data_IF_163464639340
#
_entry.id   IF_163464639340
#
_cell.length_a   1.000
_cell.length_b   1.000
_cell.length_c   1.000
_cell.angle_alpha   90.00
_cell.angle_beta   90.00
_cell.angle_gamma   90.00
#
_symmetry.space_group_name_H-M   'P 1'
#
loop_
_entity.id
_entity.type
_entity.pdbx_description
1 polymer ?
#
# COMPACT_ATOMS: atom_id res chain seq x y z
N UNK A 1 17.58 4.14 15.83
CA UNK A 1 16.52 5.77 15.59
C UNK A 1 15.34 5.43 15.06
N UNK A 2 14.64 6.04 15.37
CA UNK A 2 13.30 6.18 15.22
C UNK A 2 12.88 6.85 14.12
N UNK A 3 13.33 6.76 12.92
CA UNK A 3 13.07 7.63 11.65
C UNK A 3 11.07 7.29 11.08
N UNK A 4 10.57 8.46 12.40
CA UNK A 4 9.40 8.00 11.37
C UNK A 4 8.72 7.85 10.21
N UNK A 5 8.43 6.28 9.52
CA UNK A 5 8.30 6.45 7.86
C UNK A 5 7.00 6.82 7.59
N UNK A 6 6.32 7.41 8.01
CA UNK A 6 4.95 7.96 7.77
C UNK A 6 4.47 9.18 8.50
N UNK A 7 3.78 10.52 7.33
CA UNK A 7 3.31 11.63 7.96
C UNK A 7 1.71 11.27 7.66
N UNK A 8 1.31 11.80 8.79
CA UNK A 8 -0.38 11.77 8.40
C UNK A 8 -0.62 13.05 9.19
N UNK A 9 -1.51 13.45 7.99
CA UNK A 9 -2.34 14.45 7.97
C UNK A 9 -3.68 15.05 7.48
N UNK A 10 -4.37 15.59 8.30
CA UNK A 10 -6.01 15.99 8.17
C UNK A 10 -5.70 16.88 7.23
N UNK A 11 -6.30 17.56 6.07
CA UNK A 11 -6.32 18.13 4.99
C UNK A 11 -7.79 19.12 4.76
N UNK A 12 -8.51 19.60 5.42
CA UNK A 12 -9.81 20.53 4.64
C UNK A 12 -9.16 21.41 3.59
N UNK A 13 -10.03 20.90 2.62
CA UNK A 13 -10.76 21.42 0.80
C UNK A 13 -11.89 22.51 1.47
N UNK A 14 -11.69 23.20 0.87
CA UNK A 14 -13.11 24.40 1.53
C UNK A 14 -13.66 24.75 -0.34
N UNK A 15 -15.01 24.52 -0.67
CA UNK A 15 -14.80 24.96 -2.20
C UNK A 15 -15.47 26.88 -2.06
N UNK A 16 -15.63 27.25 -3.19
CA UNK A 16 -16.63 28.12 -3.07
C UNK A 16 -17.89 28.32 -3.12
N UNK A 17 -18.97 27.08 -3.20
CA UNK A 17 -19.88 26.58 -2.97
C UNK A 17 -20.11 26.95 -1.24
N UNK A 18 -19.25 26.41 -0.76
CA UNK A 18 -20.00 27.06 0.57
C UNK A 18 -19.25 25.43 1.36
N UNK A 19 -19.41 24.56 0.34
CA UNK A 19 -19.17 22.88 0.60
C UNK A 19 -17.71 22.77 1.11
N UNK A 20 -17.03 21.47 2.07
CA UNK A 20 -16.10 21.74 2.63
C UNK A 20 -15.78 19.52 2.09
N UNK A 21 -14.19 19.40 2.10
CA UNK A 21 -14.30 18.03 2.59
C UNK A 21 -12.90 17.45 3.64
N UNK A 22 -12.95 16.85 3.91
CA UNK A 22 -11.86 16.34 4.52
C UNK A 22 -10.62 15.45 4.16
N UNK A 23 -9.77 15.29 3.63
CA UNK A 23 -9.12 14.71 2.80
C UNK A 23 -7.61 13.39 4.10
N UNK A 24 -7.62 12.84 4.62
CA UNK A 24 -7.20 12.00 5.02
C UNK A 24 -5.63 11.92 4.29
N UNK A 25 -4.66 12.39 4.17
CA UNK A 25 -3.04 12.51 3.73
C UNK A 25 -2.47 11.40 4.58
N UNK A 26 -1.79 10.48 3.56
CA UNK A 26 -0.90 9.22 4.40
C UNK A 26 0.34 9.25 3.71
N UNK A 27 1.56 9.59 3.79
CA UNK A 27 2.78 9.69 3.31
C UNK A 27 3.72 8.43 3.63
N UNK A 28 4.37 7.54 3.32
CA UNK A 28 5.50 7.00 3.43
C UNK A 28 6.73 7.76 2.80
N UNK A 29 7.56 8.10 3.91
CA UNK A 29 8.29 8.83 3.66
C UNK A 29 10.03 8.28 2.97
N UNK A 30 10.19 6.73 3.70
CA UNK A 30 11.46 6.64 3.79
C UNK A 30 11.34 5.08 2.51
N UNK A 31 10.73 5.26 1.15
CA UNK A 31 11.33 4.31 0.12
C UNK A 31 11.55 5.17 -1.20
N UNK A 32 13.03 4.70 -1.43
CA UNK A 32 13.74 5.00 -2.50
C UNK A 32 12.81 5.10 -4.53
N UNK A 33 12.86 5.45 -5.25
CA UNK A 33 12.20 5.40 -6.21
C UNK A 33 13.11 4.15 -6.80
N UNK A 34 12.22 3.65 -7.78
CA UNK A 34 13.09 1.65 -8.06
C UNK A 34 13.29 0.89 -6.84
N UNK A 35 13.37 1.31 -5.87
CA UNK A 35 13.60 0.32 -4.62
C UNK A 35 12.84 -0.15 -4.48
N UNK A 36 12.94 -0.20 -2.61
CA UNK A 36 11.53 -1.56 -1.79
C UNK A 36 11.91 -0.44 -0.63
N UNK A 37 10.56 -0.53 0.49
CA UNK A 37 10.83 -0.14 1.45
C UNK A 37 11.98 -0.65 2.46
N UNK A 38 12.45 -0.13 3.52
CA UNK A 38 13.65 -0.08 3.88
C UNK A 38 13.23 -1.31 5.37
N UNK A 39 12.28 -1.10 5.83
CA UNK A 39 11.52 -2.02 6.70
C UNK A 39 10.72 -2.46 6.25
N UNK A 40 10.07 -3.99 6.27
CA UNK A 40 9.23 -4.91 5.85
C UNK A 40 8.21 -4.29 7.19
N UNK A 41 8.48 -4.48 8.16
CA UNK A 41 7.28 -3.88 8.82
C UNK A 41 6.80 -2.59 9.13
N UNK A 42 7.60 -1.81 9.18
CA UNK A 42 7.25 -0.37 8.67
C UNK A 42 6.35 -0.46 7.69
N UNK A 43 6.24 -0.99 6.47
CA UNK A 43 5.55 -1.11 5.56
C UNK A 43 4.08 -1.61 5.72
N UNK A 44 4.20 -2.95 6.19
CA UNK A 44 3.49 -4.30 6.92
C UNK A 44 2.32 -2.51 7.77
N UNK A 45 2.88 -1.39 8.79
CA UNK A 45 2.11 -0.87 9.33
C UNK A 45 1.21 0.26 8.60
N UNK A 46 2.02 0.55 8.06
CA UNK A 46 1.67 1.37 7.04
C UNK A 46 0.16 1.36 6.02
N UNK A 47 0.71 -0.05 5.63
CA UNK A 47 -0.70 -0.54 4.42
C UNK A 47 -1.99 -1.01 5.36
N UNK A 48 -1.71 -1.28 6.75
CA UNK A 48 -2.53 -1.53 7.93
C UNK A 48 -3.37 -0.31 8.41
N UNK A 49 -2.59 0.72 8.11
CA UNK A 49 -3.11 2.31 8.65
C UNK A 49 -3.81 2.62 7.92
N UNK A 50 -2.94 3.28 6.20
CA UNK A 50 -4.05 3.48 5.55
C UNK A 50 -5.51 2.54 4.95
N UNK A 51 -5.60 1.52 5.02
CA UNK A 51 -6.52 0.59 4.91
C UNK A 51 -7.80 0.77 6.13
N UNK A 52 -7.25 0.81 7.69
CA UNK A 52 -8.09 0.82 8.81
C UNK A 52 -8.50 2.85 8.65
N UNK A 53 -7.94 3.39 7.89
CA UNK A 53 -8.23 4.92 7.85
C UNK A 53 -9.54 5.50 6.60
N UNK A 54 -9.37 4.06 6.14
CA UNK A 54 -10.17 4.41 4.87
C UNK A 54 -11.37 4.92 5.21
N UNK A 55 -12.67 5.25 5.31
CA UNK A 55 -13.75 5.29 5.49
C UNK A 55 -15.02 4.76 4.39
N UNK A 56 -14.50 5.45 2.62
CA UNK A 56 -15.67 5.26 1.90
C UNK A 56 -15.22 5.77 0.47
N UNK A 57 -15.56 4.99 -0.79
CA UNK A 57 -15.17 5.41 -2.12
C UNK A 57 -14.05 5.22 -2.22
N UNK A 58 -12.85 5.31 -3.76
CA UNK A 58 -11.70 4.82 -3.81
C UNK A 58 -10.58 5.49 -3.13
N UNK A 59 -9.31 4.44 -2.62
CA UNK A 59 -8.31 5.52 -2.10
C UNK A 59 -7.31 5.87 -3.38
N UNK A 60 -7.18 6.31 -3.25
CA UNK A 60 -6.02 7.74 -3.92
C UNK A 60 -4.60 6.88 -3.46
N UNK A 61 -3.74 6.53 -4.47
CA UNK A 61 -2.50 6.15 -4.08
C UNK A 61 -1.85 6.49 -5.24
N UNK A 62 -0.78 7.23 -5.32
CA UNK A 62 0.25 7.71 -5.78
C UNK A 62 1.79 7.59 -5.40
N UNK A 63 2.65 7.89 -6.76
CA UNK A 63 4.40 7.92 -6.26
C UNK A 63 4.74 9.33 -6.97
N UNK A 64 5.90 9.29 -7.71
CA UNK A 64 6.55 10.13 -8.95
C UNK A 64 5.34 9.15 -10.10
N UNK A 65 5.86 8.23 -10.71
CA UNK A 65 5.42 7.72 -12.03
C UNK A 65 3.97 6.89 -11.79
N UNK A 66 3.22 6.84 -10.60
CA UNK A 66 2.33 6.25 -9.94
C UNK A 66 1.85 4.75 -10.33
N UNK A 67 2.89 4.24 -11.07
CA UNK A 67 3.25 2.49 -11.55
C UNK A 67 3.98 1.32 -10.53
N UNK A 68 5.24 1.76 -9.88
CA UNK A 68 6.03 1.24 -9.43
C UNK A 68 6.04 0.67 -7.56
N UNK A 69 5.84 2.25 -6.95
CA UNK A 69 6.00 2.08 -5.65
C UNK A 69 4.26 2.23 -5.45
N UNK A 70 3.56 2.71 -6.33
CA UNK A 70 2.14 2.36 -6.34
C UNK A 70 1.46 1.00 -6.21
N UNK A 71 1.88 0.51 -7.67
CA UNK A 71 1.51 -1.36 -7.52
C UNK A 71 1.82 -2.05 -6.43
N UNK A 72 2.76 -2.35 -6.20
CA UNK A 72 3.35 -2.44 -4.24
C UNK A 72 2.45 -2.61 -3.33
N UNK A 73 2.36 -1.16 -3.32
CA UNK A 73 0.75 -0.56 -1.83
C UNK A 73 0.17 -1.47 -2.60
N UNK A 74 -1.16 -1.30 -4.00
CA UNK A 74 -2.01 -2.22 -4.23
C UNK A 74 -1.89 -3.48 -4.14
N UNK A 75 -0.63 -4.33 -4.60
CA UNK A 75 -0.84 -5.49 -4.52
C UNK A 75 -0.35 -6.31 -3.15
N UNK A 76 -0.09 -5.43 -2.66
CA UNK A 76 0.11 -5.87 -0.74
C UNK A 76 -1.36 -5.37 -0.27
N UNK A 77 -2.14 -4.39 -0.33
CA UNK A 77 -3.70 -4.23 -0.04
C UNK A 77 -4.49 -5.28 -0.61
N UNK A 78 -4.52 -5.96 -1.62
CA UNK A 78 -5.16 -6.91 -2.02
C UNK A 78 -5.13 -8.17 -1.38
N UNK A 79 -4.13 -8.30 -0.90
CA UNK A 79 -3.33 -9.53 -0.33
C UNK A 79 -3.71 -9.65 1.25
N UNK A 80 -3.45 -8.56 1.79
CA UNK A 80 -4.34 -8.58 2.74
C UNK A 80 -5.87 -9.04 2.73
N UNK A 81 -6.46 -8.15 2.39
CA UNK A 81 -7.89 -8.50 2.08
C UNK A 81 -8.21 -9.64 1.75
N UNK A 82 -7.36 -10.15 0.93
CA UNK A 82 -7.90 -11.69 0.51
C UNK A 82 -7.24 -12.85 2.03
N UNK A 83 -6.41 -12.33 2.98
CA UNK A 83 -5.92 -13.40 4.00
C UNK A 83 -7.18 -12.39 4.84
N UNK A 84 -7.50 -11.96 5.38
CA UNK A 84 -8.62 -11.36 6.08
C UNK A 84 -9.85 -12.14 5.67
N UNK A 85 -10.45 -11.79 4.23
CA UNK A 85 -11.58 -13.18 4.27
C UNK A 85 -11.34 -14.25 4.12
N UNK A 86 -10.07 -15.09 4.45
CA UNK A 86 -10.05 -16.38 3.94
C UNK A 86 -9.69 -16.83 2.57
N UNK A 87 -9.62 -16.03 1.38
CA UNK A 87 -9.69 -16.49 -0.02
C UNK A 87 -8.13 -17.11 -0.41
N UNK A 88 -8.20 -17.64 -1.80
CA UNK A 88 -7.12 -17.93 -2.39
C UNK A 88 -6.22 -16.51 -2.94
N UNK A 89 -5.22 -16.29 -2.85
CA UNK A 89 -4.49 -15.23 -3.53
C UNK A 89 -3.42 -15.36 -4.07
N UNK A 90 -3.27 -15.34 -5.46
CA UNK A 90 -1.30 -15.21 -6.21
C UNK A 90 -1.02 -13.99 -6.81
N UNK A 91 -0.30 -13.56 -6.03
CA UNK A 91 0.61 -12.22 -6.97
C UNK A 91 0.96 -12.14 -7.82
N UNK A 92 1.19 -13.01 -8.58
CA UNK A 92 1.29 -12.73 -10.30
C UNK A 92 0.13 -13.00 -10.61
N UNK A 93 -0.96 -13.17 -10.36
CA UNK A 93 -2.30 -13.14 -11.70
C UNK A 93 -2.67 -11.15 -10.74
N UNK A 94 -2.45 -11.25 -9.48
CA UNK A 94 -3.26 -9.64 -8.82
C UNK A 94 -2.65 -8.96 -10.20
N UNK A 95 -1.45 -8.82 -10.00
CA UNK A 95 -0.33 -8.18 -10.41
C UNK A 95 -0.41 -8.16 -12.47
N UNK A 96 -0.94 -9.41 -12.92
CA UNK A 96 -1.43 -9.14 -14.22
C UNK A 96 -2.90 -8.54 -14.16
N UNK A 97 -3.93 -8.47 -13.43
CA UNK A 97 -5.08 -7.32 -13.52
C UNK A 97 -4.43 -6.39 -12.97
N UNK A 98 -3.75 -5.88 -12.67
CA UNK A 98 -3.37 -4.20 -12.08
C UNK A 98 -2.70 -3.88 -13.58
N UNK A 99 -1.49 -4.61 -14.21
CA UNK A 99 -1.31 -3.87 -15.46
C UNK A 99 -1.74 -4.20 -16.16
N UNK A 100 -3.39 -4.52 -16.69
CA UNK A 100 -4.38 -4.70 -17.60
C UNK A 100 -5.17 -3.22 -17.59
N UNK A 101 -4.96 -2.58 -16.00
CA UNK A 101 -6.11 -1.65 -15.83
C UNK A 101 -5.44 -0.05 -15.69
N UNK A 102 -3.83 -0.94 -15.78
CA UNK A 102 -2.67 0.24 -15.59
C UNK A 102 -1.30 -0.18 -16.04
N UNK A 103 -0.62 0.05 -17.10
CA UNK A 103 0.30 -0.72 -17.42
C UNK A 103 1.49 0.21 -16.70
N UNK A 104 2.83 -1.51 -16.51
CA UNK A 104 3.91 -1.10 -15.69
C UNK A 104 3.46 -0.82 -13.87
N UNK A 105 2.81 -1.74 -13.57
CA UNK A 105 1.89 -1.71 -12.37
C UNK A 105 3.28 -2.80 -11.54
N UNK A 106 4.19 -2.50 -10.65
CA UNK A 106 5.25 -3.05 -10.31
C UNK A 106 6.71 -2.98 -11.37
N UNK A 107 7.18 -1.60 -10.82
CA UNK A 107 8.76 -1.26 -12.18
C UNK A 107 9.62 -2.59 -12.22
N UNK A 108 10.07 -3.07 -11.01
CA UNK A 108 11.32 -3.62 -11.00
C UNK A 108 11.18 -5.49 -10.39
N UNK A 109 12.54 -5.96 -10.44
CA UNK A 109 12.07 -7.27 -9.72
C UNK A 109 12.28 -7.38 -8.19
N UNK A 110 12.99 -6.49 -7.83
CA UNK A 110 13.07 -6.34 -6.50
C UNK A 110 11.60 -5.72 -5.62
N UNK A 111 10.99 -4.82 -6.54
CA UNK A 111 9.34 -4.61 -6.08
C UNK A 111 8.52 -5.56 -5.70
N UNK A 112 8.82 -6.32 -7.18
CA UNK A 112 7.83 -7.84 -7.02
C UNK A 112 8.51 -8.64 -6.16
N UNK A 113 9.67 -9.02 -6.08
CA UNK A 113 10.03 -9.91 -4.71
C UNK A 113 9.88 -9.02 -3.56
N UNK A 114 9.57 -8.03 -2.92
CA UNK A 114 9.29 -7.39 -1.81
C UNK A 114 7.86 -7.33 -1.46
N UNK A 115 6.81 -7.89 -2.70
CA UNK A 115 5.53 -8.46 -2.46
C UNK A 115 5.70 -9.37 -2.12
N UNK A 116 5.88 -10.55 -2.41
CA UNK A 116 6.89 -11.84 -1.50
C UNK A 116 6.93 -11.74 -0.07
N UNK A 117 8.29 -11.17 -0.05
CA UNK A 117 8.48 -11.10 1.51
C UNK A 117 7.73 -10.64 2.28
N UNK A 118 6.84 -9.27 2.42
CA UNK A 118 5.79 -9.03 3.15
C UNK A 118 5.31 -9.64 3.25
N UNK A 119 4.16 -10.66 2.28
CA UNK A 119 3.03 -11.75 2.12
C UNK A 119 4.16 -12.64 3.28
N UNK A 120 5.12 -13.51 3.05
CA UNK A 120 5.94 -14.06 3.85
C UNK A 120 5.80 -13.62 5.50
N UNK A 121 6.22 -12.45 5.64
CA UNK A 121 6.80 -11.70 6.98
C UNK A 121 4.84 -12.12 7.89
N UNK A 122 3.98 -11.61 7.28
CA UNK A 122 2.94 -11.67 7.71
C UNK A 122 1.91 -12.98 7.72
N UNK A 123 2.43 -13.97 7.02
CA UNK A 123 1.58 -15.39 7.46
C UNK A 123 2.51 -16.07 8.44
N UNK A 124 4.07 -15.56 8.24
CA UNK A 124 4.67 -16.27 9.44
C UNK A 124 4.28 -15.82 10.92
N UNK A 125 3.87 -14.67 11.17
CA UNK A 125 3.11 -13.82 12.45
C UNK A 125 1.89 -14.44 12.24
N UNK A 126 1.23 -14.92 11.48
CA UNK A 126 0.07 -15.49 11.97
C UNK A 126 -0.05 -16.79 12.67
N UNK A 127 0.91 -17.34 11.99
CA UNK A 127 1.22 -18.89 12.25
C UNK A 127 2.14 -19.18 13.87
N UNK A 128 2.72 -17.76 14.08
CA UNK A 128 3.16 -18.12 15.66
C UNK A 128 2.15 -17.35 16.96
N UNK A 129 1.18 -16.92 16.57
CA UNK A 129 -0.12 -16.72 17.43
C UNK A 129 -1.20 -17.60 17.85
N UNK A 130 -0.84 -19.01 17.12
CA UNK A 130 -1.68 -20.27 17.49
C UNK A 130 -0.95 -20.75 18.50
#
# INVERSE_FOLDING_TARGET
>A
MNYATEIKTDIGIFFHTGTSHFVKHVQFTNWPDHGTPASVDGFIKYVRFARKSHLTGPILVHCSAGVGRTGVFLCVDVVFCAIEKNFPFNIRNIVAQMREQRYGMIQTKEQYFFCYKVVLEVLQKLLTFD
#
